data_IF_498024020452
#
_entry.id   IF_498024020452
#
_cell.length_a   1.000
_cell.length_b   1.000
_cell.length_c   1.000
_cell.angle_alpha   90.00
_cell.angle_beta   90.00
_cell.angle_gamma   90.00
#
_symmetry.space_group_name_H-M   'P 1'
#
loop_
_entity.id
_entity.type
_entity.pdbx_description
1 polymer ?
#
# COMPACT_ATOMS: atom_id res chain seq x y z
N UNK A 1 -1.21 17.65 6.52
CA UNK A 1 -0.80 17.48 5.03
C UNK A 1 -0.35 18.62 4.43
N UNK A 2 0.54 18.73 3.85
CA UNK A 2 1.07 20.48 3.16
C UNK A 2 1.22 21.30 3.56
N UNK A 3 1.19 22.18 4.26
CA UNK A 3 0.81 23.45 5.02
C UNK A 3 1.77 24.73 3.64
N UNK A 4 2.87 24.09 3.14
CA UNK A 4 3.47 24.99 2.11
C UNK A 4 3.53 24.04 0.85
N UNK A 5 3.43 24.93 -0.18
CA UNK A 5 4.03 24.07 -1.53
C UNK A 5 5.26 23.51 -1.44
N UNK A 6 5.95 23.98 -1.33
CA UNK A 6 7.65 23.70 -1.41
C UNK A 6 7.95 22.30 -0.65
N UNK A 7 7.45 21.86 0.19
CA UNK A 7 6.82 20.54 0.65
C UNK A 7 6.70 19.43 -0.05
N UNK A 8 5.78 19.72 -1.13
CA UNK A 8 4.81 19.08 -1.63
C UNK A 8 5.82 18.44 -2.98
N UNK A 9 6.34 19.60 -3.38
CA UNK A 9 7.70 19.49 -4.29
C UNK A 9 8.69 18.44 -4.03
N UNK A 10 9.27 19.27 -3.06
CA UNK A 10 10.55 17.98 -2.38
C UNK A 10 10.12 16.79 -2.34
N UNK A 11 9.00 16.25 -1.87
CA UNK A 11 8.52 15.23 -1.53
C UNK A 11 8.59 14.42 -3.08
N UNK A 12 7.51 15.11 -3.92
CA UNK A 12 7.64 14.56 -5.11
C UNK A 12 8.82 14.34 -5.88
N UNK A 13 9.51 15.33 -5.94
CA UNK A 13 10.93 14.93 -6.46
C UNK A 13 11.69 13.71 -6.02
N UNK A 14 11.90 13.72 -4.71
CA UNK A 14 12.77 12.57 -3.89
C UNK A 14 11.70 11.21 -4.28
N UNK A 15 10.79 11.09 -3.94
CA UNK A 15 10.05 9.90 -4.38
C UNK A 15 10.36 9.54 -5.94
N UNK A 16 10.15 10.57 -6.73
CA UNK A 16 10.34 10.30 -8.49
C UNK A 16 11.80 9.69 -8.26
N UNK A 17 12.36 10.23 -8.06
CA UNK A 17 13.86 9.88 -8.25
C UNK A 17 14.11 8.70 -7.74
N UNK A 18 13.34 8.23 -6.33
CA UNK A 18 13.61 6.16 -5.47
C UNK A 18 12.47 5.55 -6.81
N UNK A 19 11.60 6.11 -7.19
CA UNK A 19 10.80 5.05 -7.88
C UNK A 19 11.12 4.65 -9.18
N UNK A 20 11.69 5.46 -9.77
CA UNK A 20 12.73 5.43 -10.73
C UNK A 20 14.41 4.60 -10.43
N UNK A 21 14.81 4.52 -9.26
CA UNK A 21 15.75 3.63 -9.44
C UNK A 21 15.51 2.37 -8.73
N UNK A 22 14.12 2.17 -8.33
CA UNK A 22 13.54 0.79 -7.98
C UNK A 22 12.65 0.07 -8.47
N UNK A 23 12.19 1.06 -9.75
CA UNK A 23 11.41 0.27 -10.64
C UNK A 23 11.28 -1.08 -11.09
N UNK A 24 12.97 -1.27 -11.57
CA UNK A 24 13.23 -2.73 -11.91
C UNK A 24 12.84 -4.04 -10.75
N UNK A 25 13.27 -3.82 -9.42
CA UNK A 25 12.73 -4.19 -8.03
C UNK A 25 11.32 -4.47 -7.99
N UNK A 26 10.55 -3.39 -8.07
CA UNK A 26 8.91 -3.21 -8.46
C UNK A 26 8.28 -4.37 -9.38
N UNK A 27 9.03 -4.31 -10.33
CA UNK A 27 8.59 -4.95 -11.70
C UNK A 27 8.48 -6.95 -11.26
N UNK A 28 10.11 -6.90 -11.11
CA UNK A 28 9.98 -8.22 -10.29
C UNK A 28 9.16 -8.84 -9.16
N UNK A 29 9.32 -7.99 -8.08
CA UNK A 29 7.79 -8.09 -7.28
C UNK A 29 6.80 -8.43 -7.63
N UNK A 30 6.06 -7.53 -8.36
CA UNK A 30 5.23 -7.58 -9.32
C UNK A 30 4.97 -9.28 -9.77
N UNK A 31 5.75 -9.48 -10.49
CA UNK A 31 6.13 -10.57 -11.44
C UNK A 31 5.50 -11.74 -10.66
N UNK A 32 6.81 -11.68 -9.64
CA UNK A 32 6.69 -12.65 -8.52
C UNK A 32 5.88 -13.05 -7.67
N UNK A 33 4.90 -12.22 -7.02
CA UNK A 33 3.66 -11.88 -6.50
C UNK A 33 2.37 -12.84 -7.52
N UNK A 34 2.66 -11.63 -8.95
CA UNK A 34 1.54 -12.12 -9.63
C UNK A 34 1.12 -14.29 -9.83
N UNK A 35 2.42 -14.94 -10.14
CA UNK A 35 2.57 -16.27 -10.09
C UNK A 35 2.06 -16.41 -8.62
N UNK A 36 2.62 -16.43 -7.63
CA UNK A 36 2.55 -16.69 -5.98
C UNK A 36 1.01 -16.73 -5.64
N UNK A 37 0.42 -15.84 -6.14
CA UNK A 37 -1.26 -15.56 -5.93
C UNK A 37 -2.07 -15.62 -6.93
N UNK A 38 -1.58 -16.82 -7.35
CA UNK A 38 -2.01 -17.44 -8.71
C UNK A 38 -3.22 -16.87 -9.40
N UNK A 39 -2.49 -15.85 -10.39
CA UNK A 39 -3.50 -14.67 -10.85
C UNK A 39 -4.35 -13.65 -10.23
N UNK A 40 -4.60 -13.65 -8.72
CA UNK A 40 -5.32 -12.70 -8.08
C UNK A 40 -4.77 -11.30 -8.27
N UNK A 41 -3.15 -11.19 -8.92
CA UNK A 41 -3.13 -9.76 -9.18
C UNK A 41 -1.83 -9.42 -7.76
N UNK A 42 -0.75 -8.79 -8.26
CA UNK A 42 0.00 -8.00 -7.19
C UNK A 42 -0.46 -7.11 -6.55
N UNK A 43 -1.02 -6.26 -6.76
CA UNK A 43 -1.94 -5.14 -5.90
C UNK A 43 -2.93 -5.53 -5.23
N UNK A 44 -3.11 -4.50 -3.60
CA UNK A 44 -4.47 -4.46 -3.18
C UNK A 44 -4.27 -3.15 -2.64
N UNK A 45 -5.81 -2.45 -2.30
CA UNK A 45 -5.68 -0.84 -2.27
C UNK A 45 -6.48 -1.15 -1.01
N UNK A 46 -6.07 -0.23 -0.22
CA UNK A 46 -7.21 -0.36 1.28
C UNK A 46 -7.51 1.39 1.95
N UNK A 47 -8.97 1.44 2.16
CA UNK A 47 -9.41 2.80 1.99
C UNK A 47 -8.73 3.28 3.06
N UNK A 48 -8.12 4.56 3.39
CA UNK A 48 -7.23 5.42 4.52
C UNK A 48 -7.69 6.68 4.27
N UNK A 49 -8.22 7.43 5.69
CA UNK A 49 -8.19 8.92 5.77
C UNK A 49 -6.71 9.67 5.29
N UNK A 50 -7.23 10.50 4.50
CA UNK A 50 -5.85 11.68 4.57
C UNK A 50 -6.29 12.95 5.13
N UNK A 51 -5.93 14.31 4.08
CA UNK A 51 -5.60 15.18 5.10
C UNK A 51 -7.26 15.96 4.71
N UNK A 52 -7.66 16.46 5.79
CA UNK A 52 -9.50 16.75 6.47
C UNK A 52 -9.98 16.01 6.69
N UNK A 53 -9.75 14.82 6.95
CA UNK A 53 -10.83 13.12 6.83
C UNK A 53 -11.00 12.55 5.05
N UNK A 54 -10.16 13.33 4.05
CA UNK A 54 -10.84 12.46 2.81
C UNK A 54 -10.41 11.37 2.75
N UNK A 55 -10.54 10.62 2.39
CA UNK A 55 -10.97 8.84 2.23
C UNK A 55 -9.75 9.19 1.05
N UNK A 56 -8.97 8.14 0.92
CA UNK A 56 -7.95 7.67 -0.24
C UNK A 56 -7.83 6.15 -0.79
N UNK A 57 -7.27 5.39 -1.41
CA UNK A 57 -7.28 4.08 -1.65
C UNK A 57 -5.25 4.20 -1.73
N UNK A 58 -4.81 3.25 -0.26
CA UNK A 58 -3.72 3.25 -0.13
C UNK A 58 -3.21 2.22 -0.79
N UNK A 59 -2.13 1.94 -1.44
CA UNK A 59 -2.03 1.32 -2.36
C UNK A 59 -0.52 0.38 -2.16
N UNK A 60 -0.83 -1.15 -1.88
CA UNK A 60 0.19 -2.11 -1.19
C UNK A 60 0.03 -2.98 -2.80
N UNK A 61 1.52 -3.84 -2.37
CA UNK A 61 1.28 -5.43 -2.83
C UNK A 61 0.56 -6.40 -1.89
N UNK A 62 -0.01 -7.13 -2.70
CA UNK A 62 -1.09 -8.34 -2.31
C UNK A 62 -0.06 -9.05 -2.01
N UNK A 63 0.09 -9.74 -0.70
CA UNK A 63 0.83 -10.74 -0.24
C UNK A 63 -0.10 -11.87 -0.05
N UNK A 64 -1.12 -11.87 -0.09
CA UNK A 64 -2.21 -13.78 0.10
C UNK A 64 -2.93 -13.65 -0.88
N UNK A 65 -2.96 -14.99 -1.26
CA UNK A 65 -4.20 -15.58 -1.99
C UNK A 65 -5.34 -15.12 -2.11
N UNK A 66 -6.02 -15.42 -3.32
CA UNK A 66 -7.40 -15.36 -3.07
C UNK A 66 -8.64 -16.43 -2.87
N UNK A 67 -7.37 -17.86 -2.28
CA UNK A 67 -8.35 -19.06 -2.46
C UNK A 67 -9.37 -19.28 -1.45
N UNK A 68 -10.64 -20.11 -1.68
CA UNK A 68 -11.95 -19.59 -1.07
C UNK A 68 -11.96 -21.40 -0.98
N UNK A 69 -12.53 -22.00 0.73
CA UNK A 69 -13.43 -23.24 0.87
C UNK A 69 -14.35 -23.48 -0.89
N UNK A 70 -14.65 -24.47 -0.40
CA UNK A 70 -15.82 -25.60 -1.40
C UNK A 70 -16.99 -24.58 -1.13
N UNK A 71 -17.84 -23.40 -0.14
CA UNK A 71 -18.59 -22.81 0.48
C UNK A 71 -18.75 -21.49 -0.25
N UNK A 72 -16.87 -20.94 -0.86
CA UNK A 72 -16.78 -19.88 -1.46
C UNK A 72 -16.36 -18.87 -0.16
N UNK A 73 -16.09 -18.99 0.74
CA UNK A 73 -15.27 -18.31 1.83
C UNK A 73 -13.83 -18.30 2.09
N UNK A 74 -13.43 -17.02 1.75
CA UNK A 74 -11.57 -16.95 2.13
C UNK A 74 -11.73 -17.98 2.87
N UNK A 75 -10.37 -18.47 2.05
CA UNK A 75 -9.41 -19.10 3.34
C UNK A 75 -8.94 -18.40 4.22
N UNK A 76 -8.42 -19.22 5.63
CA UNK A 76 -7.81 -18.77 6.67
C UNK A 76 -6.44 -18.11 6.16
N UNK A 77 -6.10 -16.85 7.09
CA UNK A 77 -4.93 -16.37 6.05
C UNK A 77 -3.65 -16.94 6.40
N UNK A 78 -3.86 -17.80 7.61
CA UNK A 78 -2.01 -19.28 7.66
C UNK A 78 -2.24 -19.92 6.13
N UNK A 79 -3.12 -20.33 5.77
CA UNK A 79 -3.40 -20.64 4.39
C UNK A 79 -2.90 -20.13 3.13
N UNK A 80 -3.60 -19.10 2.84
CA UNK A 80 -3.61 -17.81 1.99
C UNK A 80 -2.51 -17.19 1.60
N UNK A 81 -1.32 -17.02 3.24
CA UNK A 81 0.03 -16.54 3.10
C UNK A 81 1.22 -17.06 2.23
N UNK A 82 1.69 -16.77 0.98
CA UNK A 82 2.48 -17.74 0.24
C UNK A 82 4.02 -17.70 1.01
N UNK A 83 5.02 -18.24 0.72
CA UNK A 83 6.39 -18.18 1.08
C UNK A 83 7.18 -16.83 0.52
N UNK A 84 6.78 -16.18 -0.87
CA UNK A 84 6.90 -15.07 -1.47
C UNK A 84 6.00 -13.85 -0.45
N UNK A 85 4.75 -14.03 -0.33
CA UNK A 85 4.03 -12.82 0.97
C UNK A 85 4.68 -12.71 1.83
N UNK A 86 5.33 -13.84 2.46
CA UNK A 86 6.15 -13.44 3.81
C UNK A 86 7.39 -12.92 3.75
N UNK A 87 8.18 -13.72 2.76
CA UNK A 87 9.24 -12.50 2.29
C UNK A 87 8.68 -11.16 2.17
N UNK A 88 7.79 -10.79 1.42
CA UNK A 88 7.16 -9.49 0.80
C UNK A 88 7.22 -8.20 2.29
N UNK A 89 6.28 -9.22 3.06
CA UNK A 89 6.48 -8.49 4.55
C UNK A 89 7.02 -8.44 5.40
N UNK A 90 7.90 -9.66 5.39
CA UNK A 90 8.99 -9.38 6.14
C UNK A 90 10.24 -8.34 5.86
N UNK A 91 10.24 -8.02 4.40
CA UNK A 91 11.13 -7.12 4.00
C UNK A 91 10.45 -5.67 4.16
N UNK A 92 9.13 -5.06 4.64
CA UNK A 92 8.31 -4.44 3.93
C UNK A 92 8.35 -3.87 2.90
N UNK A 93 8.47 -4.71 2.07
CA UNK A 93 8.40 -4.53 0.41
C UNK A 93 6.80 -4.12 -0.17
N UNK A 94 5.81 -4.85 1.07
CA UNK A 94 4.60 -4.56 0.41
C UNK A 94 4.15 -3.27 0.63
N UNK A 95 4.63 -2.37 1.33
CA UNK A 95 4.47 -0.87 1.54
C UNK A 95 5.42 0.05 0.39
N UNK A 96 6.32 -0.61 -0.46
CA UNK A 96 7.04 0.43 -1.29
C UNK A 96 5.71 0.61 -2.64
N UNK A 97 4.52 0.41 -2.93
CA UNK A 97 3.63 0.93 -4.08
C UNK A 97 2.86 2.40 -2.99
N UNK A 98 3.39 2.37 -1.98
CA UNK A 98 2.30 3.84 -1.46
C UNK A 98 3.41 5.10 -1.42
N UNK A 99 4.64 4.73 -2.20
CA UNK A 99 5.24 5.71 -2.81
C UNK A 99 4.44 6.06 -3.85
N UNK A 100 3.65 5.74 -4.82
CA UNK A 100 2.66 6.37 -5.90
C UNK A 100 1.96 7.12 -5.18
N UNK A 101 1.31 6.71 -3.82
CA UNK A 101 0.34 7.91 -3.27
C UNK A 101 0.74 8.89 -3.08
N UNK A 102 2.29 9.61 -2.85
CA UNK A 102 2.74 10.52 -2.20
C UNK A 102 3.06 10.77 -3.81
N UNK A 103 3.62 10.52 -4.80
CA UNK A 103 3.35 11.04 -6.26
C UNK A 103 1.90 11.75 -6.81
N UNK A 104 0.79 10.90 -6.39
CA UNK A 104 -0.63 11.66 -6.28
C UNK A 104 -0.81 12.52 -5.74
N UNK A 105 0.30 12.45 -3.79
CA UNK A 105 -0.25 14.11 -3.30
C UNK A 105 -1.69 13.19 -2.21
N UNK A 106 -1.86 11.99 -1.99
CA UNK A 106 -2.62 11.58 -1.46
C UNK A 106 -1.97 11.56 0.30
N UNK A 107 -0.64 11.04 0.39
CA UNK A 107 0.16 11.21 1.18
C UNK A 107 1.22 11.67 0.82
N UNK A 108 1.73 11.77 2.46
CA UNK A 108 3.54 12.81 2.67
C UNK A 108 4.20 11.69 2.64
N UNK A 109 5.51 11.85 2.34
CA UNK A 109 6.51 10.98 2.77
C UNK A 109 6.92 11.36 4.72
N UNK A 110 6.66 12.13 4.94
CA UNK A 110 6.60 12.67 6.15
C UNK A 110 5.37 13.03 6.77
N UNK A 111 4.62 12.31 7.91
CA UNK A 111 3.65 13.18 7.93
C UNK A 111 2.56 11.60 9.28
N UNK A 112 1.71 12.32 9.60
CA UNK A 112 0.90 11.09 10.73
C UNK A 112 0.43 9.75 9.49
N UNK A 113 0.22 8.34 10.15
CA UNK A 113 0.28 7.15 9.89
C UNK A 113 -1.45 7.23 9.35
N UNK A 114 -1.71 7.13 8.04
CA UNK A 114 -3.34 6.41 8.03
C UNK A 114 -3.80 5.53 8.80
N UNK A 115 -4.67 5.78 9.75
CA UNK A 115 -5.31 4.57 10.40
C UNK A 115 -6.53 4.22 9.27
N UNK A 116 -7.05 3.49 10.08
CA UNK A 116 -8.59 2.92 9.29
C UNK A 116 -9.48 4.37 9.41
N UNK A 117 -10.32 4.12 8.27
CA UNK A 117 -11.62 5.11 8.45
C UNK A 117 -12.36 4.61 9.83
N UNK A 118 -12.35 3.96 10.39
CA UNK A 118 -13.50 3.60 11.29
C UNK A 118 -13.05 4.16 12.76
N UNK A 119 -11.44 4.65 12.37
CA UNK A 119 -10.74 5.34 13.41
C UNK A 119 -11.31 7.11 13.29
N UNK A 120 -12.05 7.33 12.39
CA UNK A 120 -12.26 8.84 12.15
C UNK A 120 -13.89 9.08 13.22
N UNK A 121 -14.43 8.56 14.02
CA UNK A 121 -15.71 8.99 14.65
C UNK A 121 -14.88 9.34 16.01
N UNK A 122 -13.81 8.12 16.45
CA UNK A 122 -13.64 8.34 17.69
C UNK A 122 -12.56 9.53 18.08
N UNK A 123 -12.29 10.62 16.80
CA UNK A 123 -11.45 11.27 17.12
C UNK A 123 -12.40 12.41 17.71
N UNK A 124 -12.06 13.20 19.10
CA UNK A 124 -12.54 14.66 19.58
C UNK A 124 -12.30 15.52 18.18
N UNK A 125 -13.32 16.52 18.23
CA UNK A 125 -13.11 17.57 17.51
C UNK A 125 -11.92 18.34 18.22
N UNK A 126 -11.07 19.01 17.28
CA UNK A 126 -9.90 20.29 17.59
C UNK A 126 -10.59 21.22 18.14
#
# INVERSE_FOLDING_TARGET
>A
MYKHGLKRVIDFILVFIVLVVIWPILLLITIWLHFANKGAGAFFTQERPGKDGRIFRLIKFKSMTDERDAEGKLLPDAKRLTHVGKFVRATSIDELPQLINVLKGDMALIGPRPLLPEYLPLYSKE
#
